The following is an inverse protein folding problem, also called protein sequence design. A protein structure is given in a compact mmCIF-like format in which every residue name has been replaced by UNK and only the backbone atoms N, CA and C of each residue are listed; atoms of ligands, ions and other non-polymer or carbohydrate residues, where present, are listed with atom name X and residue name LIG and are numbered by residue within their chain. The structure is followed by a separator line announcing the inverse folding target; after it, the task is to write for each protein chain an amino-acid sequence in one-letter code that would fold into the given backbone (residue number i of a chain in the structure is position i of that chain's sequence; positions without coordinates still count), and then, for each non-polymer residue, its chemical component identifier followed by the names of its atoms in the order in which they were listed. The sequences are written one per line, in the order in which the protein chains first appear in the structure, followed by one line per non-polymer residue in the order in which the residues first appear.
data_IF_263653981213
#
_entry.id   IF_263653981213
#
_cell.length_a   1.000
_cell.length_b   1.000
_cell.length_c   1.000
_cell.angle_alpha   90.00
_cell.angle_beta   90.00
_cell.angle_gamma   90.00
#
_symmetry.space_group_name_H-M   'P 1'
#
loop_
_entity.id
_entity.type
_entity.pdbx_description
1 polymer ?
#
# COMPACT_ATOMS: atom_id res chain seq x y z
N UNK A 1 -13.56 33.05 -6.81
CA UNK A 1 -14.46 32.73 -5.75
C UNK A 1 -13.50 31.99 -4.79
N UNK A 2 -13.83 31.65 -3.63
CA UNK A 2 -12.82 31.14 -2.43
C UNK A 2 -12.95 29.76 -2.76
N UNK A 3 -12.13 28.78 -2.90
CA UNK A 3 -12.46 27.24 -3.31
C UNK A 3 -13.02 26.46 -2.15
N UNK A 4 -13.95 25.84 -1.94
CA UNK A 4 -14.78 25.81 -0.86
C UNK A 4 -13.72 24.19 -0.68
N UNK A 5 -13.16 23.81 0.61
CA UNK A 5 -12.33 22.37 0.91
C UNK A 5 -13.15 22.21 2.01
N UNK A 6 -13.64 20.92 1.91
CA UNK A 6 -14.76 20.44 3.18
C UNK A 6 -13.72 19.14 3.67
N UNK A 7 -13.79 18.61 4.80
CA UNK A 7 -13.86 17.24 5.33
C UNK A 7 -14.63 16.80 5.90
N UNK A 8 -14.57 15.25 6.36
CA UNK A 8 -15.26 14.43 7.19
C UNK A 8 -13.99 13.53 8.13
N UNK A 9 -14.17 13.55 9.44
CA UNK A 9 -13.26 12.79 9.84
C UNK A 9 -13.36 11.29 10.18
N UNK A 10 -12.92 10.47 10.06
CA UNK A 10 -12.99 8.86 10.06
C UNK A 10 -12.16 8.36 11.51
N UNK A 11 -12.52 7.02 11.98
CA UNK A 11 -11.87 6.31 12.59
C UNK A 11 -11.79 4.96 12.10
N UNK A 12 -10.12 4.52 11.86
CA UNK A 12 -10.62 2.68 11.68
C UNK A 12 -9.86 2.02 12.57
N UNK A 13 -10.89 0.91 13.24
CA UNK A 13 -10.13 -0.06 14.50
C UNK A 13 -9.93 -0.93 13.45
N UNK A 14 -8.58 -1.80 13.92
CA UNK A 14 -8.45 -2.76 13.50
C UNK A 14 -8.27 -3.66 14.78
N UNK A 15 -8.80 -4.90 14.72
CA UNK A 15 -8.72 -5.98 15.78
C UNK A 15 -7.13 -6.53 15.77
N UNK A 16 -6.85 -6.35 15.35
CA UNK A 16 -4.80 -6.81 15.00
C UNK A 16 -3.97 -5.46 14.65
N UNK A 17 -2.58 -5.61 15.35
CA UNK A 17 -1.95 -4.75 15.22
C UNK A 17 -1.98 -4.16 13.17
N UNK A 18 -1.79 -3.27 13.42
CA UNK A 18 -1.88 -3.27 11.74
C UNK A 18 -0.53 -3.50 10.80
N UNK A 19 0.59 -3.23 11.56
CA UNK A 19 1.97 -3.32 11.12
C UNK A 19 2.70 -2.94 12.36
N UNK A 20 3.94 -3.37 12.42
CA UNK A 20 5.23 -3.84 12.99
C UNK A 20 5.11 -2.70 14.37
N UNK A 21 4.83 -1.48 13.68
CA UNK A 21 4.87 -0.29 14.62
C UNK A 21 3.92 0.16 15.50
N UNK A 22 2.71 -0.46 14.97
CA UNK A 22 1.41 0.03 15.62
C UNK A 22 0.93 -0.80 16.53
N UNK A 23 0.76 -0.73 17.88
CA UNK A 23 0.12 -1.55 18.95
C UNK A 23 -1.27 -1.66 19.17
N UNK A 24 -1.78 -0.29 19.22
CA UNK A 24 -3.36 -0.06 19.16
C UNK A 24 -3.80 0.20 17.58
N UNK A 25 -5.19 -0.70 18.09
CA UNK A 25 -6.16 -0.39 16.56
C UNK A 25 -6.44 0.97 16.08
N UNK A 26 -6.46 2.04 16.72
CA UNK A 26 -7.45 2.83 16.18
C UNK A 26 -6.64 3.87 15.71
N UNK A 27 -7.19 4.01 14.30
CA UNK A 27 -5.86 5.47 13.52
C UNK A 27 -7.40 6.46 12.83
N UNK A 28 -7.27 7.70 13.30
CA UNK A 28 -7.79 8.48 12.24
C UNK A 28 -7.49 9.07 11.03
N UNK A 29 -8.20 9.56 10.38
CA UNK A 29 -8.29 10.06 8.77
C UNK A 29 -9.54 11.05 8.49
N UNK A 30 -9.12 11.37 7.59
CA UNK A 30 -10.52 11.97 6.76
C UNK A 30 -10.51 12.25 5.18
N UNK A 31 -11.86 11.97 4.56
CA UNK A 31 -12.24 12.40 3.84
C UNK A 31 -12.16 13.96 3.32
N UNK A 32 -11.32 14.30 2.07
CA UNK A 32 -11.74 15.72 1.47
C UNK A 32 -12.24 15.96 0.67
N UNK A 33 -13.04 16.82 0.46
CA UNK A 33 -13.68 16.96 -0.84
C UNK A 33 -13.50 18.35 -1.16
N UNK A 34 -12.92 18.50 -2.88
CA UNK A 34 -12.49 19.55 -3.36
C UNK A 34 -13.06 19.74 -4.73
N UNK A 35 -13.92 20.80 -5.25
CA UNK A 35 -14.38 20.86 -6.29
C UNK A 35 -15.24 19.51 -6.48
N UNK A 36 -15.86 19.12 -5.65
CA UNK A 36 -16.82 18.18 -6.06
C UNK A 36 -16.07 16.67 -6.53
N UNK A 37 -14.66 16.79 -6.23
CA UNK A 37 -13.78 15.36 -6.13
C UNK A 37 -13.78 15.07 -4.83
N UNK A 38 -13.42 13.76 -4.16
CA UNK A 38 -13.36 13.23 -2.82
C UNK A 38 -11.59 12.64 -3.10
N UNK A 39 -11.39 12.76 -1.35
CA UNK A 39 -9.99 11.92 -1.73
C UNK A 39 -10.03 11.34 0.16
N UNK A 40 -8.71 10.64 0.31
CA UNK A 40 -8.56 9.93 1.90
C UNK A 40 -7.42 10.80 2.21
N UNK A 41 -7.48 10.98 3.43
CA UNK A 41 -5.72 11.46 4.35
C UNK A 41 -5.83 10.42 5.30
N UNK A 42 -4.76 9.59 5.41
CA UNK A 42 -4.48 8.56 6.92
C UNK A 42 -3.41 8.67 6.87
N UNK A 43 -3.12 9.94 7.57
CA UNK A 43 -1.24 9.22 8.34
C UNK A 43 -1.11 8.25 9.30
N UNK A 44 -0.05 7.71 9.28
CA UNK A 44 0.87 6.81 10.33
C UNK A 44 1.96 7.50 10.89
N UNK A 45 1.38 8.29 11.83
CA UNK A 45 2.17 8.93 13.14
C UNK A 45 3.02 7.96 13.68
N UNK A 46 3.29 6.41 13.87
CA UNK A 46 3.55 5.71 14.64
C UNK A 46 4.98 5.35 13.40
N UNK A 47 4.91 5.86 12.10
CA UNK A 47 5.33 5.37 11.01
C UNK A 47 6.23 6.41 10.51
N UNK A 48 6.23 7.39 11.41
CA UNK A 48 6.96 8.69 11.16
C UNK A 48 6.33 9.98 10.50
N UNK A 49 4.48 9.75 9.85
CA UNK A 49 4.09 10.97 9.39
C UNK A 49 3.37 12.15 10.46
N UNK A 50 3.33 13.06 10.36
CA UNK A 50 2.51 13.71 11.05
C UNK A 50 1.18 13.25 11.47
N UNK A 51 0.54 14.33 12.04
CA UNK A 51 -0.45 14.03 12.72
C UNK A 51 -1.81 14.08 11.60
N UNK A 52 -2.96 14.52 11.67
CA UNK A 52 -3.90 14.51 10.81
C UNK A 52 -4.31 16.19 10.28
N UNK A 53 -4.34 16.98 11.78
CA UNK A 53 -4.30 18.45 12.07
C UNK A 53 -3.46 19.02 10.86
N UNK A 54 -1.82 18.54 11.44
CA UNK A 54 -0.95 19.14 10.62
C UNK A 54 -1.05 19.45 8.90
N UNK A 55 -2.11 17.82 8.28
CA UNK A 55 -1.94 17.55 7.23
C UNK A 55 -3.42 18.77 6.27
N UNK A 56 -4.26 19.04 6.72
CA UNK A 56 -5.36 19.53 7.04
C UNK A 56 -5.30 21.13 6.99
N UNK A 57 -4.32 21.67 7.88
CA UNK A 57 -3.84 22.79 7.81
C UNK A 57 -2.91 23.11 6.90
N UNK A 58 -1.85 22.36 6.22
CA UNK A 58 -0.97 22.29 4.90
C UNK A 58 -2.19 23.14 3.88
N UNK A 59 -3.12 22.18 3.83
CA UNK A 59 -4.08 22.24 2.61
C UNK A 59 -4.51 24.12 2.62
N UNK A 60 -4.98 24.15 4.09
CA UNK A 60 -5.89 25.63 4.46
C UNK A 60 -4.82 26.89 4.40
N UNK A 61 -3.64 26.22 4.43
CA UNK A 61 -2.10 27.64 4.30
C UNK A 61 -2.00 27.53 2.57
N UNK A 62 -2.41 26.70 2.00
CA UNK A 62 -1.37 26.70 0.65
C UNK A 62 -0.14 25.83 0.60
N UNK A 63 0.19 24.81 1.71
CA UNK A 63 1.45 24.47 1.61
C UNK A 63 1.52 23.10 1.78
N UNK A 64 0.91 22.17 0.81
CA UNK A 64 0.23 20.58 0.90
C UNK A 64 1.62 20.04 1.49
N UNK A 65 1.46 19.09 2.38
CA UNK A 65 2.78 17.96 2.16
C UNK A 65 2.45 17.44 1.17
N UNK A 66 3.05 15.93 1.54
CA UNK A 66 3.31 14.95 0.35
C UNK A 66 1.71 14.28 0.05
N UNK A 67 1.29 13.96 1.37
CA UNK A 67 0.33 13.38 1.76
C UNK A 67 -1.10 14.27 1.34
N UNK A 68 -0.67 15.54 1.71
CA UNK A 68 -2.43 16.58 0.71
C UNK A 68 -1.99 16.71 -0.33
N UNK A 69 -0.66 16.91 -1.25
CA UNK A 69 -0.70 16.95 -2.64
C UNK A 69 -1.19 15.51 -3.33
N UNK A 70 -0.78 14.24 -2.30
CA UNK A 70 -1.67 13.01 -3.57
C UNK A 70 -3.22 13.58 -2.78
N UNK A 71 -3.77 13.37 -2.06
CA UNK A 71 -5.41 13.82 -1.41
C UNK A 71 -5.76 14.64 -2.85
N UNK A 72 -5.49 16.08 -3.05
CA UNK A 72 -5.76 17.27 -3.89
C UNK A 72 -5.52 16.70 -5.32
N UNK A 73 -4.56 15.72 -6.09
CA UNK A 73 -4.86 15.09 -6.70
C UNK A 73 -6.08 13.89 -7.45
N UNK A 74 -5.83 13.22 -6.28
CA UNK A 74 -7.18 12.07 -5.94
C UNK A 74 -8.54 12.96 -6.19
N UNK A 75 -8.34 14.07 -5.42
CA UNK A 75 -9.97 15.17 -5.90
C UNK A 75 -9.81 15.74 -6.96
N UNK A 76 -8.81 15.67 -7.36
CA UNK A 76 -9.07 16.51 -9.00
C UNK A 76 -9.30 15.60 -10.05
N UNK A 77 -9.05 13.99 -10.20
CA UNK A 77 -9.06 12.92 -11.02
C UNK A 77 -11.16 12.57 -10.72
N UNK A 78 -10.64 12.26 -9.67
CA UNK A 78 -12.29 11.80 -9.18
C UNK A 78 -13.20 13.07 -9.27
N UNK A 79 -13.24 14.50 -8.88
CA UNK A 79 -13.95 15.34 -9.41
C UNK A 79 -14.07 15.83 -11.21
N UNK A 80 -13.46 15.20 -11.88
CA UNK A 80 -13.14 15.45 -13.24
C UNK A 80 -14.06 14.76 -13.73
N UNK A 81 -13.95 13.33 -13.00
CA UNK A 81 -14.53 12.31 -13.66
C UNK A 81 -16.22 12.15 -13.05
N UNK A 82 -16.49 12.55 -11.88
CA UNK A 82 -17.84 13.01 -11.48
C UNK A 82 -18.75 14.06 -12.03
N UNK A 83 -17.88 15.77 -12.63
CA UNK A 83 -18.33 16.22 -13.34
C UNK A 83 -19.12 15.80 -14.70
N UNK A 84 -18.04 15.13 -15.54
CA UNK A 84 -18.24 13.96 -16.61
C UNK A 84 -19.24 12.79 -16.61
N UNK A 85 -20.19 12.64 -14.99
CA UNK A 85 -20.84 11.36 -14.92
C UNK A 85 -19.83 10.03 -15.60
N UNK A 86 -18.83 9.47 -15.20
CA UNK A 86 -18.08 8.89 -15.68
C UNK A 86 -17.67 7.89 -14.24
N UNK A 87 -17.61 6.52 -14.60
CA UNK A 87 -17.20 5.72 -13.54
C UNK A 87 -15.82 5.37 -13.50
N UNK A 88 -14.59 5.49 -13.21
CA UNK A 88 -13.18 5.12 -13.72
C UNK A 88 -13.13 4.00 -13.64
N UNK A 89 -13.92 3.09 -12.78
CA UNK A 89 -13.50 1.59 -13.25
C UNK A 89 -14.49 0.50 -14.15
N UNK A 90 -15.28 1.51 -14.69
CA UNK A 90 -16.57 1.02 -16.01
C UNK A 90 -15.95 0.55 -17.00
N UNK A 91 -14.51 0.56 -17.82
CA UNK A 91 -14.10 -0.10 -18.60
C UNK A 91 -12.48 -0.50 -18.41
N UNK A 92 -12.27 -0.43 -16.87
CA UNK A 92 -11.10 -1.11 -16.33
C UNK A 92 -10.97 -2.53 -16.06
N UNK A 93 -10.17 -3.61 -16.33
CA UNK A 93 -10.29 -4.55 -16.28
C UNK A 93 -9.87 -4.42 -14.23
N UNK A 94 -9.85 -4.93 -13.12
CA UNK A 94 -9.92 -5.27 -12.18
C UNK A 94 -8.28 -5.83 -11.91
N UNK A 95 -7.34 -5.01 -11.13
CA UNK A 95 -5.75 -5.43 -11.46
C UNK A 95 -5.76 -6.84 -10.00
N UNK A 96 -5.22 -8.07 -10.09
CA UNK A 96 -4.80 -9.11 -9.16
C UNK A 96 -3.93 -8.20 -8.02
N UNK A 97 -4.49 -9.18 -6.74
CA UNK A 97 -3.43 -8.35 -5.65
C UNK A 97 -3.20 -9.61 -5.00
N UNK A 98 -2.30 -9.15 -4.13
CA UNK A 98 -2.11 -10.72 -2.93
C UNK A 98 -2.62 -10.47 -1.59
N UNK A 99 -2.67 -12.00 -1.00
CA UNK A 99 -3.11 -11.58 -0.05
C UNK A 99 -2.19 -11.37 1.41
N UNK A 100 -1.88 -10.97 2.49
CA UNK A 100 -1.12 -10.17 3.58
C UNK A 100 -1.84 -10.92 5.08
N UNK A 101 -0.81 -11.55 5.16
CA UNK A 101 -0.49 -12.13 6.67
C UNK A 101 -0.06 -12.02 7.67
N UNK A 102 0.03 -12.19 8.35
CA UNK A 102 0.96 -12.28 9.84
C UNK A 102 1.30 -14.25 10.23
N UNK A 103 2.54 -14.23 10.35
CA UNK A 103 2.74 -16.02 9.97
C UNK A 103 2.08 -16.46 10.91
N UNK A 104 1.50 -16.06 12.33
CA UNK A 104 0.76 -16.69 13.03
C UNK A 104 -0.66 -17.47 12.41
N UNK A 105 -1.65 -16.21 11.33
CA UNK A 105 -2.56 -16.50 11.27
C UNK A 105 -2.06 -17.43 9.87
N UNK A 106 -1.52 -18.10 9.27
CA UNK A 106 -1.32 -18.93 7.99
C UNK A 106 -1.07 -20.32 8.58
N UNK A 107 -1.06 -20.61 9.67
CA UNK A 107 -1.09 -21.74 10.26
C UNK A 107 -2.25 -22.96 10.16
N UNK A 108 -3.43 -22.00 10.45
CA UNK A 108 -4.33 -22.01 10.45
C UNK A 108 -5.28 -22.53 9.07
N UNK A 109 -4.98 -21.77 8.40
CA UNK A 109 -5.48 -21.53 6.65
C UNK A 109 -5.21 -22.92 6.03
N UNK A 110 -6.01 -23.57 5.38
CA UNK A 110 -5.84 -24.54 4.12
C UNK A 110 -5.64 -23.89 2.79
N UNK A 111 -4.16 -24.20 2.36
CA UNK A 111 -4.32 -23.55 1.05
C UNK A 111 -4.81 -23.74 0.02
N UNK A 112 -5.93 -24.87 0.40
CA UNK A 112 -7.23 -24.32 -1.28
C UNK A 112 -8.09 -23.83 -0.32
N UNK A 113 -8.21 -23.23 0.24
CA UNK A 113 -9.33 -22.07 0.31
C UNK A 113 -8.70 -20.88 -0.52
N UNK A 114 -7.66 -20.54 -0.62
CA UNK A 114 -7.27 -19.24 -0.78
C UNK A 114 -6.51 -19.76 -2.67
N UNK A 115 -6.98 -20.74 -3.02
CA UNK A 115 -5.85 -21.16 -4.43
C UNK A 115 -6.46 -20.40 -6.06
N UNK A 116 -7.88 -19.42 -5.54
CA UNK A 116 -8.05 -17.90 -6.75
C UNK A 116 -7.01 -16.95 -6.85
N UNK A 117 -5.97 -17.07 -5.62
CA UNK A 117 -4.46 -15.79 -5.41
C UNK A 117 -3.66 -16.92 -5.79
N UNK A 118 -2.61 -16.10 -6.27
CA UNK A 118 -1.31 -16.16 -6.98
C UNK A 118 -0.20 -16.16 -6.14
N UNK A 119 -0.24 -14.82 -5.63
CA UNK A 119 0.63 -14.59 -4.10
C UNK A 119 0.37 -14.26 -3.11
N UNK A 120 0.90 -14.61 -2.10
CA UNK A 120 1.09 -13.72 -0.53
C UNK A 120 1.75 -12.94 -0.05
N UNK A 121 1.59 -11.88 0.42
CA UNK A 121 2.85 -10.99 1.51
C UNK A 121 2.87 -11.70 2.75
N UNK A 122 3.91 -11.90 3.38
CA UNK A 122 3.98 -12.61 4.34
C UNK A 122 4.55 -11.56 5.18
N UNK A 123 3.65 -10.96 6.49
CA UNK A 123 4.90 -9.85 7.29
C UNK A 123 5.77 -10.43 8.02
N UNK A 124 7.11 -10.41 8.01
CA UNK A 124 7.90 -11.39 8.26
C UNK A 124 8.66 -10.86 9.73
N UNK A 125 9.34 -11.73 10.48
CA UNK A 125 10.84 -11.41 11.74
C UNK A 125 11.35 -11.93 11.14
N UNK A 126 12.04 -11.89 11.88
CA UNK A 126 13.51 -13.04 12.33
C UNK A 126 13.08 -14.36 12.91
N UNK A 127 11.97 -14.51 12.67
CA UNK A 127 11.91 -16.19 13.03
C UNK A 127 11.97 -16.61 11.50
N UNK A 128 13.18 -17.07 11.39
CA UNK A 128 12.98 -17.63 10.26
C UNK A 128 12.52 -19.30 9.40
N UNK A 129 12.79 -20.08 11.02
CA UNK A 129 12.41 -21.46 10.84
C UNK A 129 10.71 -21.77 10.59
N UNK A 130 9.97 -20.46 11.02
CA UNK A 130 8.74 -20.48 10.79
C UNK A 130 8.11 -19.59 9.55
N UNK A 131 8.86 -18.63 8.61
CA UNK A 131 8.86 -18.18 7.43
C UNK A 131 8.77 -19.87 6.70
N UNK A 132 10.05 -20.37 7.03
CA UNK A 132 10.24 -21.73 5.70
C UNK A 132 9.59 -23.15 5.80
N UNK A 133 9.11 -22.94 6.90
CA UNK A 133 7.68 -23.90 7.71
C UNK A 133 6.44 -23.16 6.56
N UNK A 134 5.76 -21.59 6.43
CA UNK A 134 5.04 -21.31 5.64
C UNK A 134 5.10 -21.35 4.37
N UNK A 135 6.62 -20.89 3.66
CA UNK A 135 6.64 -21.07 2.52
C UNK A 135 6.35 -22.59 1.71
N UNK A 136 6.91 -23.75 2.74
CA UNK A 136 6.88 -25.35 2.02
C UNK A 136 4.97 -25.41 2.19
N UNK A 137 4.75 -24.90 2.90
CA UNK A 137 3.08 -25.13 3.38
C UNK A 137 2.52 -24.51 1.86
N UNK A 138 2.96 -23.72 1.48
CA UNK A 138 2.30 -22.69 0.64
C UNK A 138 3.03 -22.72 -0.65
N UNK A 139 3.39 -23.81 -1.11
CA UNK A 139 4.43 -23.59 -2.40
C UNK A 139 4.05 -23.50 -3.13
N UNK A 140 2.62 -23.51 -3.60
CA UNK A 140 1.94 -23.27 -4.83
C UNK A 140 1.47 -21.95 -5.30
N UNK A 141 1.83 -20.65 -4.18
CA UNK A 141 1.87 -19.58 -4.06
C UNK A 141 3.74 -18.92 -4.27
N UNK A 142 3.30 -17.59 -5.30
CA UNK A 142 4.61 -16.84 -4.63
C UNK A 142 4.82 -16.03 -3.74
N UNK A 143 5.41 -15.76 -3.06
CA UNK A 143 6.07 -15.71 -1.21
C UNK A 143 6.66 -13.93 -1.50
N UNK A 144 5.63 -12.91 -0.54
CA UNK A 144 6.61 -11.74 -1.21
C UNK A 144 6.78 -12.07 0.59
N UNK A 145 7.82 -11.64 1.36
CA UNK A 145 8.23 -11.30 2.68
C UNK A 145 8.67 -9.88 3.23
N UNK A 146 7.98 -9.28 3.98
CA UNK A 146 7.82 -7.81 4.40
C UNK A 146 8.57 -8.09 5.61
N UNK A 147 9.26 -7.64 6.06
CA UNK A 147 10.60 -7.66 7.18
C UNK A 147 10.06 -5.89 7.75
N UNK A 148 9.79 -4.89 7.03
CA UNK A 148 9.67 -3.71 8.06
C UNK A 148 11.08 -3.05 8.37
N UNK A 149 12.14 -3.61 8.00
CA UNK A 149 13.47 -3.50 8.06
C UNK A 149 13.83 -3.81 9.83
N UNK A 150 13.11 -5.04 10.01
CA UNK A 150 13.38 -6.15 11.27
C UNK A 150 14.46 -6.70 11.35
N UNK A 151 15.59 -7.12 10.18
CA UNK A 151 16.65 -7.66 10.55
C UNK A 151 18.01 -7.24 9.75
N UNK A 152 18.78 -7.62 10.39
CA UNK A 152 20.10 -7.63 10.12
C UNK A 152 20.49 -8.24 8.75
N UNK A 153 21.78 -7.49 8.11
CA UNK A 153 22.46 -7.69 6.99
C UNK A 153 22.81 -9.33 6.78
N UNK A 154 23.36 -9.40 8.50
CA UNK A 154 23.85 -10.84 8.48
C UNK A 154 22.71 -12.08 8.69
N UNK A 155 21.60 -11.57 9.64
CA UNK A 155 20.79 -12.36 9.28
C UNK A 155 19.67 -12.73 8.00
N UNK A 156 19.95 -11.67 7.13
CA UNK A 156 19.60 -11.78 5.96
C UNK A 156 20.40 -13.06 4.97
N UNK A 157 21.86 -13.31 5.17
CA UNK A 157 22.56 -14.59 4.89
C UNK A 157 22.35 -15.25 5.50
N UNK A 158 22.25 -15.40 6.70
CA UNK A 158 21.71 -17.05 7.22
C UNK A 158 20.49 -16.91 6.88
N UNK A 159 19.37 -16.63 6.53
CA UNK A 159 18.27 -16.82 5.71
C UNK A 159 18.11 -17.40 4.63
N UNK A 160 19.27 -16.59 3.79
CA UNK A 160 19.72 -16.95 2.47
C UNK A 160 20.26 -18.56 2.58
N UNK A 161 20.99 -18.74 3.24
CA UNK A 161 21.69 -20.16 3.51
C UNK A 161 20.57 -21.36 3.52
N UNK A 162 19.67 -20.76 4.38
CA UNK A 162 18.84 -21.81 5.07
C UNK A 162 17.43 -22.26 3.96
N UNK A 163 17.97 -21.33 2.64
CA UNK A 163 16.57 -21.80 1.61
C UNK A 163 17.14 -22.94 0.56
N UNK A 164 16.41 -23.71 0.38
CA UNK A 164 16.86 -24.57 -0.90
C UNK A 164 16.43 -23.98 -1.96
N UNK A 165 16.97 -24.46 -2.92
CA UNK A 165 16.57 -24.21 -4.36
C UNK A 165 15.34 -24.10 -4.75
N UNK A 166 14.56 -24.75 -4.82
CA UNK A 166 12.65 -24.80 -4.31
C UNK A 166 12.12 -23.59 -3.34
N UNK A 167 12.30 -23.86 -2.34
CA UNK A 167 12.09 -22.63 -1.66
C UNK A 167 12.24 -20.97 -2.17
N UNK A 168 13.97 -21.13 -2.22
CA UNK A 168 13.62 -19.51 -3.20
C UNK A 168 13.18 -18.89 -4.42
N UNK A 169 13.29 -20.30 -5.12
CA UNK A 169 12.19 -20.14 -6.16
C UNK A 169 10.69 -19.57 -5.91
N UNK A 170 10.14 -19.92 -4.76
CA UNK A 170 9.14 -19.41 -4.59
C UNK A 170 9.24 -17.89 -3.94
N UNK A 171 10.43 -17.15 -3.37
CA UNK A 171 10.26 -16.04 -3.09
C UNK A 171 9.84 -15.33 -4.07
N UNK A 172 8.81 -14.26 -4.47
CA UNK A 172 8.78 -12.95 -5.36
C UNK A 172 9.97 -11.72 -5.42
N UNK A 173 10.19 -11.30 -3.89
CA UNK A 173 10.64 -10.42 -3.36
C UNK A 173 10.83 -10.51 -2.12
N UNK A 174 11.93 -9.78 -1.53
CA UNK A 174 11.99 -9.06 -0.18
C UNK A 174 11.78 -7.84 0.34
N UNK A 175 10.60 -7.04 1.40
CA UNK A 175 10.37 -5.80 1.07
C UNK A 175 11.24 -5.65 2.45
N UNK A 176 11.71 -4.06 2.13
CA UNK A 176 12.59 -4.12 3.47
C UNK A 176 13.35 -4.20 4.32
N UNK A 177 14.29 -5.11 3.66
CA UNK A 177 14.97 -6.21 4.90
C UNK A 177 15.18 -5.51 6.20
N UNK A 178 16.21 -4.52 5.72
CA UNK A 178 16.76 -3.79 6.53
C UNK A 178 16.97 -2.36 5.79
N UNK A 179 17.23 -1.06 6.99
CA UNK A 179 17.20 0.15 6.56
C UNK A 179 17.66 0.43 4.70
N UNK A 180 17.44 1.28 4.23
CA UNK A 180 17.48 1.35 2.98
C UNK A 180 19.17 2.43 2.97
N UNK A 181 20.04 1.35 2.43
CA UNK A 181 21.20 2.06 1.94
C UNK A 181 21.56 0.98 0.47
N UNK A 182 21.76 1.84 -1.25
CA UNK A 182 21.39 2.01 -1.72
C UNK A 182 22.38 0.44 -2.25
N UNK A 183 23.99 1.02 -1.66
CA UNK A 183 25.12 0.21 -2.09
C UNK A 183 25.00 -1.35 -1.42
N UNK A 184 24.35 -0.91 -0.29
CA UNK A 184 24.58 -2.16 0.36
C UNK A 184 23.56 -3.17 -0.17
N UNK A 185 22.52 -2.60 -0.33
CA UNK A 185 21.08 -3.47 -0.71
C UNK A 185 21.76 -4.04 -2.55
N UNK A 186 22.28 -3.56 -2.97
CA UNK A 186 22.94 -4.23 -4.39
C UNK A 186 23.81 -5.03 -4.12
N UNK A 187 24.83 -5.22 -2.61
CA UNK A 187 25.66 -5.80 -2.57
C UNK A 187 24.86 -7.02 -2.06
N UNK A 188 23.89 -7.21 -1.27
CA UNK A 188 23.10 -8.26 -1.26
C UNK A 188 22.33 -8.92 -1.95
N UNK A 189 21.99 -8.50 -2.56
CA UNK A 189 21.03 -8.61 -3.87
C UNK A 189 21.70 -9.27 -4.49
N UNK A 190 22.56 -8.70 -4.96
CA UNK A 190 24.01 -9.80 -5.57
C UNK A 190 24.61 -11.31 -4.97
N UNK A 191 24.60 -11.04 -3.80
CA UNK A 191 24.87 -12.35 -2.98
C UNK A 191 24.16 -13.55 -3.00
N UNK A 192 22.61 -12.89 -2.51
CA UNK A 192 21.77 -13.44 -2.44
C UNK A 192 21.09 -14.56 -3.89
N UNK A 193 21.21 -13.66 -5.02
CA UNK A 193 20.36 -13.28 -5.67
C UNK A 193 18.78 -13.29 -5.51
N UNK A 194 18.48 -12.77 -4.53
CA UNK A 194 17.04 -12.35 -3.63
C UNK A 194 16.44 -11.22 -4.39
N UNK A 195 15.36 -10.60 -5.20
CA UNK A 195 15.11 -9.49 -5.39
C UNK A 195 14.51 -8.54 -4.47
N UNK A 196 14.91 -7.74 -3.79
CA UNK A 196 14.36 -6.77 -2.91
C UNK A 196 13.43 -5.19 -3.27
N UNK A 197 11.87 -4.85 -2.78
CA UNK A 197 11.07 -4.46 -3.05
C UNK A 197 11.69 -3.20 -1.76
N UNK A 198 11.64 -1.72 -2.47
CA UNK A 198 11.34 -0.58 -1.38
C UNK A 198 9.73 0.10 -1.54
N UNK A 199 9.51 -0.12 -0.06
CA UNK A 199 8.08 0.88 0.48
C UNK A 199 9.40 1.84 1.03
N UNK A 200 10.14 1.89 2.16
CA UNK A 200 10.47 2.85 3.08
C UNK A 200 11.60 3.38 2.48
N UNK A 201 11.61 4.62 2.33
CA UNK A 201 13.05 5.00 1.57
C UNK A 201 12.79 6.26 0.67
N UNK A 202 14.04 7.32 0.24
CA UNK A 202 13.64 8.24 -0.64
C UNK A 202 13.02 8.16 -1.89
N UNK A 203 11.98 9.33 -1.89
CA UNK A 203 11.31 9.04 -3.12
C UNK A 203 11.90 8.77 -4.55
N UNK A 204 13.06 9.36 -4.30
CA UNK A 204 14.12 9.97 -5.83
C UNK A 204 15.35 8.48 -5.53
N UNK A 205 15.03 7.50 -4.76
CA UNK A 205 15.93 6.22 -4.74
C UNK A 205 15.19 5.30 -6.37
N UNK A 206 16.43 4.46 -6.51
CA UNK A 206 16.59 4.52 -8.17
C UNK A 206 17.76 3.08 -8.11
N UNK A 207 18.18 2.73 -7.49
CA UNK A 207 18.77 1.44 -7.22
C UNK A 207 18.83 0.47 -6.17
N UNK A 208 19.20 -0.73 -6.01
CA UNK A 208 19.58 -1.35 -4.57
C UNK A 208 18.07 -2.24 -4.50
N UNK A 209 17.01 -1.89 -5.45
CA UNK A 209 15.68 -2.90 -5.36
C UNK A 209 15.54 -3.45 -7.11
N UNK A 210 14.70 -4.29 -7.17
CA UNK A 210 14.14 -4.50 -8.50
C UNK A 210 12.30 -4.19 -8.27
N UNK A 211 11.42 -3.98 -7.32
CA UNK A 211 10.26 -3.48 -7.32
C UNK A 211 9.88 -2.29 -6.08
N UNK A 212 10.02 -1.48 -6.81
CA UNK A 212 9.12 0.09 -6.22
C UNK A 212 7.94 -0.42 -5.40
N UNK A 213 7.68 -0.19 -4.16
CA UNK A 213 6.15 -0.03 -3.31
C UNK A 213 5.83 1.62 -3.72
N UNK A 214 4.36 2.09 -4.29
CA UNK A 214 4.13 2.89 -4.58
C UNK A 214 2.25 2.73 -3.45
N UNK A 215 2.63 3.94 -2.72
CA UNK A 215 1.20 4.44 -2.28
C UNK A 215 0.53 5.75 -2.65
N UNK A 216 -0.22 5.89 -3.82
CA UNK A 216 -0.53 6.79 -4.12
C UNK A 216 -1.91 7.67 -3.53
N UNK A 217 -2.08 7.19 -2.03
CA UNK A 217 -2.67 8.28 -1.13
C UNK A 217 -1.64 8.83 0.01
N UNK A 218 -0.11 8.50 -0.16
CA UNK A 218 1.10 8.98 0.36
C UNK A 218 1.66 9.94 -0.35
N UNK A 219 2.08 9.56 -1.70
CA UNK A 219 3.05 10.28 -2.75
C UNK A 219 2.29 10.16 -4.11
N UNK A 220 1.80 11.62 -4.53
CA UNK A 220 1.00 11.97 -5.77
C UNK A 220 1.73 11.16 -7.33
N UNK A 221 2.64 11.31 -7.22
CA UNK A 221 3.64 10.84 -8.52
C UNK A 221 4.45 10.31 -7.79
N UNK A 222 5.39 9.00 -8.75
CA UNK A 222 6.29 8.56 -7.99
C UNK A 222 7.35 8.54 -9.92
N UNK A 223 8.41 9.39 -9.45
CA UNK A 223 9.63 8.71 -10.87
C UNK A 223 10.23 7.64 -10.65
N UNK A 224 10.80 6.67 -11.26
CA UNK A 224 11.48 5.47 -11.31
C UNK A 224 11.35 4.50 -12.40
N UNK A 225 12.88 3.82 -13.10
CA UNK A 225 12.92 3.32 -13.66
C UNK A 225 12.50 1.47 -13.41
N UNK A 226 12.16 1.05 -12.29
CA UNK A 226 11.51 0.13 -11.80
C UNK A 226 10.38 -0.39 -11.71
N UNK A 227 10.00 -1.15 -12.29
CA UNK A 227 8.78 -1.62 -11.96
C UNK A 227 8.07 -1.70 -10.15
N UNK A 228 6.73 -1.14 -10.96
CA UNK A 228 6.39 -0.62 -9.44
C UNK A 228 4.84 -1.82 -8.80
N UNK A 229 5.04 -1.94 -7.65
CA UNK A 229 4.19 -2.63 -6.96
C UNK A 229 3.06 -1.43 -6.03
N UNK A 230 1.57 -1.41 -6.75
CA UNK A 230 0.69 -0.11 -6.06
C UNK A 230 0.16 -0.71 -4.70
N UNK A 231 0.37 -0.15 -3.72
CA UNK A 231 -0.42 -0.41 -2.18
C UNK A 231 -1.40 0.58 -1.98
N UNK A 232 -2.26 -0.17 -1.41
CA UNK A 232 -3.02 0.37 -0.38
C UNK A 232 -1.98 0.99 0.99
N UNK A 233 -2.64 1.93 2.01
CA UNK A 233 -2.09 2.56 3.06
C UNK A 233 -2.97 2.28 4.21
N UNK A 234 -3.48 0.79 3.83
CA UNK A 234 -4.61 0.28 5.26
C UNK A 234 -5.31 1.51 5.50
N UNK A 235 -5.90 1.87 4.43
CA UNK A 235 -6.65 3.44 4.62
C UNK A 235 -8.58 3.27 4.54
N UNK A 236 -8.96 3.93 4.58
CA UNK A 236 -10.12 4.02 4.20
C UNK A 236 -10.49 3.50 3.45
N UNK A 237 -11.77 2.38 2.29
CA UNK A 237 -11.74 2.04 1.64
C UNK A 237 -11.75 3.34 0.51
N UNK A 238 -12.15 4.16 0.13
CA UNK A 238 -11.85 5.29 -0.51
C UNK A 238 -10.51 5.51 -1.20
N UNK A 239 -9.89 5.25 -0.18
CA UNK A 239 -8.11 5.12 -0.23
C UNK A 239 -7.63 4.14 -0.92
N UNK A 240 -8.21 3.02 -0.80
CA UNK A 240 -8.26 1.82 -1.03
C UNK A 240 -8.46 1.86 -2.58
N UNK A 241 -9.42 2.23 -3.33
CA UNK A 241 -10.07 2.74 -4.79
C UNK A 241 -9.25 3.40 -5.75
N UNK A 242 -8.65 4.49 -5.09
CA UNK A 242 -7.76 5.14 -5.70
C UNK A 242 -6.53 4.41 -5.99
N UNK A 243 -5.89 3.69 -5.08
CA UNK A 243 -4.73 2.79 -5.11
C UNK A 243 -5.38 1.86 -6.04
N UNK A 244 -6.40 0.83 -6.49
CA UNK A 244 -7.17 0.09 -7.54
C UNK A 244 -7.34 0.68 -8.24
N UNK A 245 -7.78 1.83 -9.02
CA UNK A 245 -7.59 2.77 -9.78
C UNK A 245 -6.03 2.94 -10.73
N UNK A 246 -5.08 3.00 -9.64
CA UNK A 246 -3.76 3.18 -10.61
C UNK A 246 -3.04 1.98 -10.80
N UNK A 247 -3.82 1.14 -10.07
CA UNK A 247 -2.89 -0.66 -10.20
C UNK A 247 -3.62 -0.69 -11.80
N UNK A 248 -4.82 -0.61 -11.72
CA UNK A 248 -5.30 -0.65 -13.13
C UNK A 248 -4.76 -0.05 -14.87
N UNK A 249 -4.22 1.10 -14.66
CA UNK A 249 -3.67 1.89 -15.47
C UNK A 249 -2.55 2.10 -15.63
N UNK A 250 -1.36 1.67 -14.96
CA UNK A 250 -0.10 1.51 -14.45
C UNK A 250 0.27 0.80 -15.64
N UNK A 251 1.10 0.73 -16.78
CA UNK A 251 1.94 0.45 -17.19
C UNK A 251 3.09 -0.38 -17.36
N UNK A 252 3.84 0.31 -16.20
CA UNK A 252 5.12 -0.09 -15.30
C UNK A 252 5.16 -1.05 -14.21
N UNK A 253 3.68 -1.21 -13.96
CA UNK A 253 3.35 -2.22 -12.67
C UNK A 253 3.80 -3.43 -13.07
N UNK A 254 3.82 -4.45 -12.09
CA UNK A 254 4.17 -5.76 -11.58
C UNK A 254 2.45 -5.85 -11.82
N UNK A 255 2.37 -7.67 -12.33
CA UNK A 255 1.18 -7.97 -12.45
C UNK A 255 0.12 -8.47 -11.30
N UNK A 256 0.61 -8.50 -9.45
CA UNK A 256 -0.45 -8.31 -8.88
C UNK A 256 0.42 -7.62 -7.76
N UNK A 257 -0.91 -6.30 -7.07
CA UNK A 257 -0.43 -5.56 -6.09
C UNK A 257 -0.73 -5.88 -4.67
N UNK A 258 -0.48 -4.96 -3.85
CA UNK A 258 -1.49 -4.68 -2.37
C UNK A 258 -2.33 -3.84 -2.13
N UNK A 259 -3.30 -3.81 -2.81
CA UNK A 259 -4.82 -3.51 -3.19
C UNK A 259 -5.58 -3.70 -1.88
N UNK A 260 -5.53 -4.96 -1.82
CA UNK A 260 -6.51 -5.86 -0.80
C UNK A 260 -7.90 -6.03 -1.72
N UNK A 261 -8.68 -6.99 -1.08
CA UNK A 261 -10.07 -6.66 -1.63
C UNK A 261 -10.81 -5.65 -1.94
N UNK A 262 -11.07 -5.16 -2.97
CA UNK A 262 -12.18 -3.93 -2.65
C UNK A 262 -13.43 -4.11 -3.71
N UNK A 263 -14.37 -4.08 -3.26
CA UNK A 263 -15.51 -4.17 -4.33
C UNK A 263 -15.67 -2.94 -5.44
N UNK A 264 -15.50 -3.37 -6.81
CA UNK A 264 -15.70 -3.32 -7.82
C UNK A 264 -17.77 -2.41 -8.26
N UNK A 265 -18.22 -3.10 -7.29
CA UNK A 265 -19.64 -2.97 -7.50
C UNK A 265 -20.11 -1.83 -6.87
N UNK A 266 -19.76 -1.06 -6.43
CA UNK A 266 -20.00 0.28 -5.55
C UNK A 266 -20.66 1.26 -6.43
N UNK A 267 -21.70 1.78 -6.73
CA UNK A 267 -21.79 2.32 -7.81
C UNK A 267 -21.91 4.06 -7.48
N UNK A 268 -21.40 4.71 -8.66
CA UNK A 268 -21.45 6.05 -8.49
C UNK A 268 -20.39 6.41 -9.63
N UNK A 269 -19.89 7.56 -9.73
CA UNK A 269 -19.07 8.07 -10.53
C UNK A 269 -17.57 8.85 -10.06
N UNK A 270 -16.82 8.59 -10.27
CA UNK A 270 -15.34 9.16 -10.00
C UNK A 270 -14.91 7.31 -9.49
N UNK A 271 -14.27 7.90 -8.30
CA UNK A 271 -14.06 6.22 -7.68
C UNK A 271 -14.83 5.45 -7.40
N UNK A 272 -16.36 6.09 -7.46
CA UNK A 272 -17.70 5.64 -6.29
C UNK A 272 -17.86 6.07 -5.31
N UNK A 273 -18.99 5.30 -4.36
CA UNK A 273 -19.06 5.31 -3.00
C UNK A 273 -20.17 6.61 -2.73
N UNK A 274 -21.13 7.12 -3.86
CA UNK A 274 -21.55 8.23 -4.11
C UNK A 274 -22.90 8.21 -2.59
N UNK A 275 -23.63 6.93 -2.42
CA UNK A 275 -24.52 6.98 -1.51
C UNK A 275 -24.24 7.02 0.05
N UNK A 276 -22.16 6.72 0.09
CA UNK A 276 -21.86 6.77 1.35
C UNK A 276 -21.40 8.24 1.48
N UNK A 277 -21.03 8.76 0.54
CA UNK A 277 -20.05 9.97 0.87
C UNK A 277 -21.20 10.92 0.50
N UNK A 278 -22.54 10.98 0.13
CA UNK A 278 -23.54 12.20 0.10
C UNK A 278 -24.22 11.78 1.84
N UNK A 279 -24.59 10.76 2.51
CA UNK A 279 -24.61 10.25 3.93
C UNK A 279 -23.45 11.27 4.96
N UNK A 280 -22.89 11.33 4.67
CA UNK A 280 -21.70 11.89 5.14
C UNK A 280 -22.20 13.53 5.74
N UNK A 281 -21.54 14.14 7.19
CA UNK A 281 -21.33 15.07 7.51
C UNK A 281 -20.52 16.00 7.36
N UNK A 282 -20.12 16.72 6.24
CA UNK A 282 -19.46 17.50 5.80
C UNK A 282 -18.73 18.88 6.98
N UNK A 283 -17.78 19.45 7.00
CA UNK A 283 -17.54 20.52 7.89
C UNK A 283 -16.59 21.18 7.04
N UNK A 284 -16.49 22.75 6.67
CA UNK A 284 -15.83 23.53 5.92
C UNK A 284 -14.20 23.48 6.89
N UNK A 285 -13.19 23.05 6.21
CA UNK A 285 -11.96 23.54 6.71
C UNK A 285 -11.48 25.28 5.71
N UNK A 286 -12.16 25.49 4.90
CA UNK A 286 -12.21 26.58 4.42
C UNK A 286 -12.93 27.42 4.02
#
# INVERSE_FOLDING_TARGET
MKQSIKFHRYSINFEKAPNSQTTNGEVEGALIKINGGYACIQPWITLGDNDLEYHLESIASNKPTDIAKAAIKCCFIDGKARSNKVDLFQSLTPPKYHLTFNPDDLFNIDPNSINSFTHLKIKSNENFVKILEIINKFSQFKIRLDFNESITPDQLMDFNESLSSHTRNKIDFIEDPFPYDPDLWCHYQKQTGLNFALDRGPYNANKGFKVRIWKPVILSSIETIQPICITHNMDHEFGRRYAAYWASITNYSIKVHGIGDFNHNKNGYGLGMDDYLESLSWKDLI
#
